data_IF_070960011906
#
_entry.id   IF_070960011906
#
_cell.length_a   1.000
_cell.length_b   1.000
_cell.length_c   1.000
_cell.angle_alpha   90.00
_cell.angle_beta   90.00
_cell.angle_gamma   90.00
#
_symmetry.space_group_name_H-M   'P 1'
#
loop_
_entity.id
_entity.type
_entity.pdbx_description
1 polymer ?
#
# COMPACT_ATOMS: atom_id res chain seq x y z
N UNK A 1 -12.40 -5.97 11.61
CA UNK A 1 -11.25 -5.92 12.69
C UNK A 1 -11.53 -4.96 13.62
N UNK A 2 -11.58 -3.57 13.30
CA UNK A 2 -11.56 -2.21 14.26
C UNK A 2 -12.19 -2.81 15.73
N UNK A 3 -13.66 -3.24 15.41
CA UNK A 3 -14.45 -3.43 16.22
C UNK A 3 -14.34 -4.34 17.51
N UNK A 4 -13.74 -5.41 16.98
CA UNK A 4 -13.02 -6.63 17.61
C UNK A 4 -12.24 -6.48 18.81
N UNK A 5 -10.54 -5.43 18.08
CA UNK A 5 -9.96 -4.79 18.72
C UNK A 5 -9.93 -4.03 20.13
N UNK A 6 -11.15 -2.98 19.81
CA UNK A 6 -11.69 -2.10 20.51
C UNK A 6 -12.50 -2.75 21.23
N UNK A 7 -13.48 -3.31 21.58
CA UNK A 7 -13.80 -3.93 22.17
C UNK A 7 -13.05 -5.01 23.45
N UNK A 8 -11.98 -5.15 22.86
CA UNK A 8 -11.02 -6.11 23.55
C UNK A 8 -9.94 -4.88 24.42
N UNK A 9 -10.48 -3.89 24.32
CA UNK A 9 -9.49 -2.46 25.04
C UNK A 9 -8.49 -2.14 24.11
N UNK A 10 -8.40 -2.68 22.81
CA UNK A 10 -7.17 -1.61 22.28
C UNK A 10 -7.89 -0.28 21.46
N UNK A 11 -6.60 0.13 21.20
CA UNK A 11 -6.47 1.66 20.25
C UNK A 11 -6.56 1.29 18.92
N UNK A 12 -7.58 1.24 18.35
CA UNK A 12 -7.84 0.85 17.15
C UNK A 12 -7.90 2.56 15.90
N UNK A 13 -6.45 2.23 14.93
CA UNK A 13 -5.94 3.14 14.18
C UNK A 13 -6.00 2.84 12.79
N UNK A 14 -6.78 3.33 11.73
CA UNK A 14 -7.00 3.16 10.72
C UNK A 14 -5.98 4.45 9.75
N UNK A 15 -5.40 4.25 8.87
CA UNK A 15 -4.60 5.29 7.95
C UNK A 15 -4.26 4.96 6.74
N UNK A 16 -4.93 5.48 5.73
CA UNK A 16 -4.62 5.32 4.12
C UNK A 16 -5.76 4.55 3.58
N UNK A 17 -5.67 4.39 2.67
CA UNK A 17 -6.40 3.74 1.55
C UNK A 17 -8.01 2.39 2.18
N UNK A 18 -9.08 3.03 1.89
CA UNK A 18 -10.29 2.15 2.31
C UNK A 18 -11.24 1.68 1.16
N UNK A 19 -11.43 0.22 0.73
CA UNK A 19 -11.92 -0.26 0.07
C UNK A 19 -13.17 -0.74 0.75
N UNK A 20 -13.63 -0.86 1.33
CA UNK A 20 -14.69 -1.62 2.60
C UNK A 20 -15.92 -1.40 2.95
N UNK A 21 -16.39 0.27 2.39
CA UNK A 21 -17.40 0.78 2.59
C UNK A 21 -18.41 0.17 1.25
N UNK A 22 -17.82 0.70 -0.39
CA UNK A 22 -18.82 0.26 -1.31
C UNK A 22 -18.82 1.40 -1.90
N UNK A 23 -18.26 2.23 -1.22
CA UNK A 23 -18.34 3.45 -2.13
C UNK A 23 -17.67 4.09 -2.74
N UNK A 24 -17.10 5.20 -3.65
CA UNK A 24 -16.21 5.42 -4.74
C UNK A 24 -14.89 5.00 -4.20
N UNK A 25 -14.00 4.75 -5.00
CA UNK A 25 -12.47 4.63 -4.86
C UNK A 25 -11.81 5.37 -3.33
N UNK A 26 -11.91 6.79 -3.52
CA UNK A 26 -11.75 7.37 -2.26
C UNK A 26 -12.02 7.14 -1.10
N UNK A 27 -13.48 7.08 -0.72
CA UNK A 27 -14.00 7.14 0.58
C UNK A 27 -14.49 8.16 0.84
N UNK A 28 -15.31 8.02 2.11
CA UNK A 28 -16.15 9.10 2.11
C UNK A 28 -15.68 10.62 2.79
N UNK A 29 -14.15 10.00 4.03
CA UNK A 29 -14.18 11.15 4.28
C UNK A 29 -13.96 11.00 5.78
N UNK A 30 -15.08 10.04 5.94
CA UNK A 30 -15.90 9.48 7.57
C UNK A 30 -15.58 8.87 7.85
N UNK A 31 -14.89 8.84 9.36
CA UNK A 31 -14.46 7.85 9.88
C UNK A 31 -15.53 6.98 10.73
N UNK A 32 -15.60 5.39 10.58
CA UNK A 32 -16.24 4.96 11.09
C UNK A 32 -15.69 4.12 12.29
N UNK A 33 -17.04 4.31 13.68
CA UNK A 33 -16.91 4.19 15.11
C UNK A 33 -15.89 3.82 15.63
N UNK A 34 -15.19 2.36 14.82
CA UNK A 34 -14.19 1.71 15.41
C UNK A 34 -12.83 2.35 15.37
N UNK A 35 -12.56 3.64 14.41
CA UNK A 35 -11.75 3.85 14.42
C UNK A 35 -11.17 5.00 15.37
N UNK A 36 -9.93 5.81 15.70
CA UNK A 36 -9.53 7.35 15.90
C UNK A 36 -9.74 7.93 14.75
N UNK A 37 -10.82 8.76 14.90
CA UNK A 37 -10.71 9.62 13.95
C UNK A 37 -10.47 10.75 14.01
N UNK A 38 -8.75 10.55 15.17
CA UNK A 38 -7.40 11.99 14.79
C UNK A 38 -6.58 11.31 13.81
N UNK A 39 -6.50 10.29 13.56
CA UNK A 39 -5.52 9.70 12.48
C UNK A 39 -6.29 9.01 11.64
N UNK A 40 -7.82 9.29 11.20
CA UNK A 40 -8.32 8.78 10.17
C UNK A 40 -8.01 9.60 8.97
N UNK A 41 -7.74 8.74 7.65
CA UNK A 41 -7.07 9.36 6.38
C UNK A 41 -7.28 8.73 5.39
N UNK A 42 -8.45 8.53 4.77
CA UNK A 42 -8.55 7.88 3.30
C UNK A 42 -8.27 8.56 2.46
N UNK A 43 -8.72 8.40 1.16
CA UNK A 43 -8.61 9.04 0.24
C UNK A 43 -9.18 10.52 -0.09
N UNK A 44 -10.39 10.31 0.48
CA UNK A 44 -11.24 11.48 0.60
C UNK A 44 -10.79 12.75 1.32
N UNK A 45 -10.02 12.49 2.37
CA UNK A 45 -8.87 13.43 3.22
C UNK A 45 -8.12 14.02 2.75
N UNK A 46 -7.40 13.04 2.03
CA UNK A 46 -5.78 13.30 1.03
C UNK A 46 -6.57 14.00 0.17
N UNK A 47 -7.29 13.74 -0.44
CA UNK A 47 -8.15 14.68 -1.56
C UNK A 47 -8.25 16.10 -1.33
N UNK A 48 -8.88 16.10 0.19
CA UNK A 48 -9.62 17.38 1.16
C UNK A 48 -8.34 18.21 1.03
N UNK A 49 -6.98 17.86 1.41
CA UNK A 49 -5.70 18.53 1.76
C UNK A 49 -5.15 19.14 0.44
N UNK A 50 -5.52 19.01 -0.71
CA UNK A 50 -5.19 19.17 -2.34
C UNK A 50 -5.88 20.65 -2.50
N UNK A 51 -5.76 20.96 -3.07
CA UNK A 51 -6.27 22.23 -4.47
C UNK A 51 -6.81 21.34 -5.51
N UNK A 52 -7.46 21.92 -6.45
CA UNK A 52 -8.26 21.71 -7.44
C UNK A 52 -7.11 21.48 -8.32
N UNK A 53 -5.50 22.39 -8.37
CA UNK A 53 -4.12 21.91 -9.54
C UNK A 53 -4.39 21.02 -9.07
N UNK A 54 -3.94 20.84 -8.12
CA UNK A 54 -2.92 19.59 -7.01
C UNK A 54 -3.25 18.52 -8.12
N UNK A 55 -4.66 18.51 -7.28
CA UNK A 55 -5.47 17.25 -7.82
C UNK A 55 -5.29 17.12 -9.34
N UNK A 56 -5.67 17.73 -10.21
CA UNK A 56 -5.77 17.94 -11.47
C UNK A 56 -3.98 17.34 -12.38
N UNK A 57 -2.93 17.79 -11.30
CA UNK A 57 -1.42 17.80 -11.45
C UNK A 57 -1.50 16.06 -11.38
N UNK A 58 -1.90 15.73 -10.19
CA UNK A 58 -1.57 14.13 -9.44
C UNK A 58 -1.96 13.19 -10.29
N UNK A 59 -3.80 13.63 -10.66
CA UNK A 59 -4.36 12.81 -11.90
C UNK A 59 -3.53 12.07 -12.87
N UNK A 60 -3.01 13.70 -13.61
CA UNK A 60 -2.35 13.82 -15.11
C UNK A 60 -1.60 13.79 -15.54
N UNK A 61 -0.87 14.87 -14.84
CA UNK A 61 0.67 15.34 -14.97
C UNK A 61 1.69 15.28 -14.71
N UNK A 62 1.98 14.34 -13.60
CA UNK A 62 3.24 13.55 -13.08
C UNK A 62 4.14 12.67 -13.73
N UNK A 63 4.14 12.44 -14.95
CA UNK A 63 4.55 11.35 -15.99
C UNK A 63 5.71 11.43 -15.97
N UNK A 64 7.07 12.24 -15.63
CA UNK A 64 8.26 12.08 -15.57
C UNK A 64 9.03 13.07 -14.68
N UNK A 65 10.29 12.99 -14.93
CA UNK A 65 11.24 13.53 -14.02
C UNK A 65 11.13 14.93 -14.05
N UNK A 66 10.60 15.49 -15.62
CA UNK A 66 10.71 16.90 -15.70
C UNK A 66 10.03 17.40 -14.80
N UNK A 67 8.25 16.78 -15.45
CA UNK A 67 7.42 17.13 -14.94
C UNK A 67 7.39 16.82 -13.17
N UNK A 68 7.68 15.91 -12.65
CA UNK A 68 7.67 15.99 -10.94
C UNK A 68 8.62 17.22 -10.37
N UNK A 69 10.07 17.51 -11.46
CA UNK A 69 10.59 18.80 -10.67
C UNK A 69 10.49 20.16 -10.98
N UNK A 70 9.49 20.32 -12.36
CA UNK A 70 9.02 21.65 -12.78
C UNK A 70 7.95 21.75 -11.87
N UNK A 71 7.09 21.05 -11.08
CA UNK A 71 6.17 21.14 -10.23
C UNK A 71 7.09 20.84 -8.55
N UNK A 72 8.00 20.87 -8.74
CA UNK A 72 8.26 20.71 -7.33
C UNK A 72 7.72 19.40 -6.49
N UNK A 73 7.66 18.61 -6.89
CA UNK A 73 7.12 16.95 -6.29
C UNK A 73 8.30 16.83 -5.26
N UNK A 74 7.57 16.68 -3.69
CA UNK A 74 8.71 16.19 -3.03
C UNK A 74 7.65 15.14 -1.90
N UNK A 75 7.78 14.45 -1.28
CA UNK A 75 7.57 13.26 -0.28
C UNK A 75 6.28 13.93 0.34
N UNK A 76 6.54 15.17 0.91
CA UNK A 76 5.29 15.93 1.47
C UNK A 76 4.12 15.95 0.97
N UNK A 77 3.81 15.89 -0.85
CA UNK A 77 2.85 15.85 -1.83
C UNK A 77 2.25 14.70 -1.77
N UNK A 78 3.18 13.53 -1.40
CA UNK A 78 2.72 11.94 -1.69
C UNK A 78 1.68 11.79 -0.44
N UNK A 79 0.70 10.47 -1.06
CA UNK A 79 -0.17 9.86 0.16
C UNK A 79 0.57 8.85 1.19
N UNK A 80 1.73 8.27 0.41
CA UNK A 80 2.51 6.94 1.03
C UNK A 80 3.32 8.03 2.38
N UNK A 81 4.16 8.97 2.31
CA UNK A 81 4.33 10.22 2.94
C UNK A 81 3.42 10.57 4.09
N UNK A 82 2.17 11.35 3.57
CA UNK A 82 1.27 11.41 4.65
C UNK A 82 0.41 10.41 5.48
N UNK A 83 0.44 9.43 5.01
CA UNK A 83 -0.08 8.15 5.86
C UNK A 83 1.22 7.93 6.91
N UNK A 84 2.27 7.90 5.98
CA UNK A 84 3.75 7.60 7.38
C UNK A 84 3.58 8.65 8.44
N UNK A 85 3.73 9.49 8.07
CA UNK A 85 3.97 10.73 9.12
C UNK A 85 2.86 10.51 10.33
N UNK A 86 1.60 10.50 9.99
CA UNK A 86 0.13 10.18 11.18
C UNK A 86 0.49 8.66 11.73
N UNK A 87 1.10 7.76 10.89
CA UNK A 87 1.04 6.65 11.82
C UNK A 87 2.71 6.71 13.04
N UNK A 88 3.80 7.44 12.34
CA UNK A 88 5.56 8.12 13.22
C UNK A 88 4.66 8.89 14.61
N UNK A 89 3.87 9.72 14.00
CA UNK A 89 3.35 10.58 15.30
C UNK A 89 2.46 9.65 16.23
N UNK A 90 1.41 8.70 15.44
CA UNK A 90 0.78 7.76 16.52
C UNK A 90 1.49 6.81 17.17
N UNK A 91 2.37 6.65 16.71
CA UNK A 91 3.40 5.63 17.45
C UNK A 91 4.44 6.06 18.99
N UNK A 92 4.31 7.63 18.36
CA UNK A 92 5.90 8.23 19.12
C UNK A 92 5.06 9.04 20.57
N UNK A 93 3.57 9.09 20.69
CA UNK A 93 3.00 9.62 21.86
C UNK A 93 2.84 8.62 22.64
N UNK A 94 4.01 9.98 23.93
CA UNK A 94 3.83 8.95 25.40
C UNK A 94 2.55 8.32 26.01
N UNK A 95 1.56 9.37 25.71
CA UNK A 95 0.33 9.00 27.11
C UNK A 95 -0.58 7.68 25.78
N UNK A 96 -0.09 7.02 24.80
CA UNK A 96 -0.82 6.04 24.12
C UNK A 96 0.47 4.55 24.70
N UNK A 97 1.45 4.74 25.08
CA UNK A 97 2.67 3.82 25.65
C UNK A 97 1.58 2.56 26.49
N UNK A 98 0.65 2.82 27.27
CA UNK A 98 -0.15 2.12 28.51
C UNK A 98 -1.15 1.14 28.05
N UNK A 99 -1.73 1.86 26.60
CA UNK A 99 -2.81 1.15 26.34
C UNK A 99 -2.31 0.01 24.60
N UNK A 100 -2.97 -1.03 24.69
CA UNK A 100 -2.67 -2.21 23.22
C UNK A 100 -2.85 -1.61 22.01
N UNK A 101 -2.21 -1.39 21.12
CA UNK A 101 -3.19 -0.97 19.70
C UNK A 101 -3.00 -2.10 18.85
N UNK A 102 -3.89 -1.52 17.63
CA UNK A 102 -4.11 -2.44 16.14
C UNK A 102 -4.11 -1.30 15.61
N UNK A 103 -2.92 -0.80 14.91
CA UNK A 103 -2.15 0.28 13.62
C UNK A 103 -2.52 -0.34 12.69
N UNK A 104 -3.60 -0.02 11.65
CA UNK A 104 -3.94 -0.39 10.08
C UNK A 104 -3.13 0.55 9.06
N UNK A 105 -1.82 0.37 8.28
CA UNK A 105 -1.40 1.16 7.50
C UNK A 105 -1.85 0.69 6.01
N UNK A 106 -2.63 0.96 5.52
CA UNK A 106 -2.70 0.85 4.12
C UNK A 106 -2.29 1.77 2.94
N UNK A 107 -1.20 1.43 2.08
CA UNK A 107 -0.72 2.80 1.55
C UNK A 107 -1.56 2.50 -0.15
N UNK A 108 -1.75 3.07 -0.58
CA UNK A 108 -2.25 3.35 -2.16
C UNK A 108 -0.96 2.86 -3.27
N UNK A 109 0.21 3.90 -2.94
CA UNK A 109 1.12 3.62 -3.97
C UNK A 109 1.35 2.25 -3.67
N UNK A 110 1.70 1.63 -5.19
CA UNK A 110 2.04 1.59 -6.51
C UNK A 110 0.66 2.06 -7.17
N UNK A 111 -0.39 2.13 -6.75
CA UNK A 111 -1.61 2.37 -7.69
C UNK A 111 -1.72 3.78 -8.74
N UNK A 112 -1.88 3.17 -10.24
CA UNK A 112 -2.42 4.87 -10.61
C UNK A 112 -3.05 6.14 -9.75
N UNK A 113 -3.00 7.24 -9.88
CA UNK A 113 -1.92 7.75 -10.37
C UNK A 113 -0.55 7.98 -9.28
N UNK A 114 0.20 7.02 -10.63
CA UNK A 114 1.66 6.83 -9.66
C UNK A 114 2.14 8.38 -9.38
N UNK A 115 2.83 8.46 -7.95
CA UNK A 115 3.41 9.92 -7.54
C UNK A 115 4.52 9.43 -6.57
N UNK A 116 6.17 9.97 -6.62
CA UNK A 116 7.00 9.95 -5.89
C UNK A 116 8.06 10.73 -6.10
N UNK A 117 8.70 11.14 -5.09
CA UNK A 117 10.01 12.33 -5.23
C UNK A 117 10.59 11.76 -6.90
N UNK A 118 11.71 12.59 -7.22
CA UNK A 118 11.67 12.35 -8.63
C UNK A 118 13.30 11.56 -8.47
N UNK A 119 13.86 12.21 -7.73
CA UNK A 119 14.84 10.92 -7.25
C UNK A 119 15.09 9.21 -7.22
N UNK A 120 13.46 9.03 -6.50
CA UNK A 120 13.23 7.31 -6.79
C UNK A 120 12.80 6.68 -8.54
N UNK A 121 12.25 8.32 -8.82
CA UNK A 121 12.41 7.86 -10.72
C UNK A 121 13.68 7.50 -11.53
N UNK A 122 14.58 8.71 -10.86
CA UNK A 122 15.80 8.50 -11.53
C UNK A 122 16.52 7.57 -11.75
N UNK A 123 16.36 6.01 -9.91
CA UNK A 123 17.08 5.27 -10.05
C UNK A 123 16.43 3.85 -11.51
N UNK A 124 15.30 3.94 -11.80
CA UNK A 124 14.09 2.94 -12.52
C UNK A 124 14.06 3.74 -14.13
N UNK A 125 15.00 4.61 -14.67
CA UNK A 125 14.56 5.07 -15.96
C UNK A 125 15.11 3.88 -16.91
N UNK A 126 16.34 3.12 -16.28
CA UNK A 126 16.49 2.25 -17.70
C UNK A 126 16.17 0.42 -16.94
N UNK A 127 15.16 0.51 -15.73
CA UNK A 127 14.94 -0.63 -15.38
C UNK A 127 13.68 -1.31 -16.35
N UNK A 128 13.94 -2.52 -15.98
CA UNK A 128 12.82 -3.54 -16.74
C UNK A 128 12.68 -4.51 -16.03
N UNK A 129 11.17 -4.95 -15.92
CA UNK A 129 10.80 -6.38 -15.57
C UNK A 129 10.67 -7.60 -15.99
N UNK A 130 11.85 -8.44 -16.75
CA UNK A 130 11.95 -9.59 -17.24
C UNK A 130 10.65 -10.60 -17.30
N UNK A 131 9.76 -10.50 -17.50
CA UNK A 131 8.58 -11.74 -17.58
C UNK A 131 8.89 -12.86 -18.65
N UNK A 132 10.11 -13.18 -19.05
CA UNK A 132 10.08 -14.01 -20.32
C UNK A 132 8.92 -14.50 -20.46
N UNK A 133 8.73 -15.98 -20.87
CA UNK A 133 7.50 -16.44 -21.53
C UNK A 133 6.50 -16.15 -21.30
N UNK A 134 5.87 -15.67 -19.96
CA UNK A 134 4.96 -15.18 -19.54
C UNK A 134 4.27 -14.28 -20.09
N UNK A 135 4.78 -13.36 -20.99
CA UNK A 135 4.37 -12.53 -21.61
C UNK A 135 3.44 -12.57 -23.11
N UNK A 136 3.64 -14.11 -23.34
CA UNK A 136 3.33 -14.75 -25.03
C UNK A 136 2.48 -15.62 -24.73
N UNK A 137 1.52 -15.16 -24.08
CA UNK A 137 0.66 -15.99 -24.06
C UNK A 137 -0.62 -16.06 -25.03
N UNK A 138 -0.69 -16.85 -26.11
CA UNK A 138 -1.72 -17.19 -27.08
C UNK A 138 -3.60 -16.75 -26.72
N UNK A 139 -3.73 -16.87 -25.64
CA UNK A 139 -4.88 -16.83 -24.76
C UNK A 139 -6.44 -17.87 -25.36
N UNK A 140 -5.84 -18.79 -26.83
CA UNK A 140 -6.45 -19.77 -27.49
C UNK A 140 -7.45 -20.74 -26.64
N UNK A 141 -6.44 -21.20 -25.69
CA UNK A 141 -7.32 -22.21 -24.70
C UNK A 141 -7.73 -21.53 -23.58
N UNK A 142 -8.04 -20.34 -23.24
CA UNK A 142 -7.99 -19.78 -22.16
C UNK A 142 -9.60 -19.22 -21.97
N UNK A 143 -10.03 -18.91 -21.27
CA UNK A 143 -11.62 -18.12 -21.12
C UNK A 143 -11.61 -16.95 -21.79
N UNK A 144 -12.72 -16.82 -23.05
CA UNK A 144 -12.97 -15.65 -23.76
C UNK A 144 -12.82 -14.14 -23.00
N UNK A 145 -13.33 -13.88 -21.90
CA UNK A 145 -12.69 -12.89 -21.51
C UNK A 145 -11.53 -12.40 -21.02
N UNK A 146 -10.42 -13.70 -21.25
CA UNK A 146 -9.38 -12.89 -21.12
C UNK A 146 -8.91 -12.52 -22.70
N UNK A 147 -9.26 -13.08 -23.76
CA UNK A 147 -9.39 -12.47 -25.40
C UNK A 147 -9.57 -10.78 -25.15
N UNK A 148 -11.11 -11.09 -24.61
CA UNK A 148 -11.63 -9.80 -24.63
C UNK A 148 -10.92 -8.79 -23.95
N UNK A 149 -10.43 -9.09 -22.89
CA UNK A 149 -9.54 -7.99 -21.96
C UNK A 149 -8.00 -7.38 -22.98
N UNK A 150 -7.06 -8.60 -23.48
CA UNK A 150 -5.87 -8.16 -24.01
C UNK A 150 -6.26 -7.30 -24.87
N UNK A 151 -7.25 -7.47 -25.92
CA UNK A 151 -8.11 -6.72 -26.90
C UNK A 151 -8.44 -5.18 -26.44
N UNK A 152 -9.42 -5.12 -25.30
CA UNK A 152 -9.28 -3.82 -25.11
C UNK A 152 -8.48 -3.15 -24.19
N UNK A 153 -7.44 -3.92 -23.72
CA UNK A 153 -6.51 -3.37 -22.68
C UNK A 153 -5.47 -3.76 -23.34
N UNK A 154 -4.30 -3.42 -24.83
CA UNK A 154 -3.22 -3.87 -24.85
C UNK A 154 -2.33 -4.27 -23.93
N UNK A 155 -1.41 -5.13 -23.93
CA UNK A 155 -0.20 -5.06 -23.01
C UNK A 155 1.25 -3.89 -23.73
N UNK A 156 1.74 -3.81 -22.84
CA UNK A 156 2.34 -2.58 -23.31
C UNK A 156 4.04 -3.42 -23.74
N UNK A 157 4.11 -4.75 -23.23
CA UNK A 157 5.17 -5.74 -23.10
C UNK A 157 5.30 -6.32 -24.51
N UNK A 158 6.61 -5.98 -25.12
CA UNK A 158 7.18 -5.71 -26.79
C UNK A 158 7.66 -7.84 -26.57
N UNK A 159 7.86 -8.17 -28.37
CA UNK A 159 8.09 -9.56 -28.17
C UNK A 159 9.14 -9.59 -27.23
N UNK A 160 10.12 -8.98 -27.09
CA UNK A 160 11.76 -9.15 -25.81
C UNK A 160 11.05 -9.51 -24.76
N UNK A 161 9.72 -9.58 -24.04
CA UNK A 161 9.43 -10.43 -22.76
C UNK A 161 9.50 -8.68 -21.91
N UNK A 162 9.94 -7.25 -22.32
CA UNK A 162 10.30 -7.05 -21.03
C UNK A 162 9.14 -5.82 -20.66
N UNK A 163 9.23 -5.90 -19.01
CA UNK A 163 8.47 -4.79 -18.98
C UNK A 163 8.60 -3.35 -18.15
N UNK A 164 8.08 -2.22 -19.29
CA UNK A 164 8.88 -1.16 -18.86
C UNK A 164 8.00 0.03 -17.86
N UNK A 165 8.21 0.34 -16.62
CA UNK A 165 7.32 1.34 -16.00
C UNK A 165 8.43 1.98 -15.01
N UNK A 166 8.93 2.63 -15.62
CA UNK A 166 9.81 3.14 -14.52
C UNK A 166 9.03 3.51 -13.14
N UNK A 167 7.86 4.59 -13.43
CA UNK A 167 7.17 4.97 -12.13
C UNK A 167 6.49 4.25 -11.20
N UNK A 168 5.75 3.00 -11.61
CA UNK A 168 5.68 1.74 -10.77
C UNK A 168 6.40 1.34 -10.07
N UNK A 169 8.03 1.15 -10.03
CA UNK A 169 9.17 0.59 -9.26
C UNK A 169 9.36 1.73 -8.53
N UNK A 170 9.76 2.93 -9.19
CA UNK A 170 10.17 4.02 -8.32
C UNK A 170 8.53 4.24 -6.89
N UNK A 171 7.37 4.26 -7.17
CA UNK A 171 6.56 4.22 -6.13
C UNK A 171 6.83 2.84 -5.51
N UNK A 172 6.63 1.97 -5.55
CA UNK A 172 7.39 0.56 -4.58
C UNK A 172 8.16 1.15 -4.00
N UNK A 173 9.74 1.38 -4.23
CA UNK A 173 10.91 2.06 -3.12
C UNK A 173 10.46 2.63 -2.49
N UNK A 174 9.64 4.06 -3.00
CA UNK A 174 9.09 4.89 -1.96
C UNK A 174 8.37 4.35 -0.67
N UNK A 175 7.38 3.53 -1.18
CA UNK A 175 6.77 3.19 -0.21
C UNK A 175 7.81 2.11 0.74
N UNK A 176 8.27 1.49 0.23
CA UNK A 176 9.55 0.83 1.01
C UNK A 176 10.09 1.57 1.86
N UNK A 177 10.77 2.42 1.81
CA UNK A 177 11.46 3.18 2.48
C UNK A 177 9.99 4.12 3.53
N UNK A 178 8.59 4.46 3.48
CA UNK A 178 7.64 4.96 4.05
C UNK A 178 7.60 3.96 5.29
N UNK A 179 7.07 2.46 4.54
CA UNK A 179 7.32 1.53 5.62
C UNK A 179 8.56 1.84 6.57
N UNK A 180 9.79 1.61 6.09
CA UNK A 180 11.07 1.91 7.14
C UNK A 180 11.06 2.75 7.88
N UNK A 181 10.95 4.18 7.73
CA UNK A 181 10.53 5.18 8.39
C UNK A 181 9.43 4.59 9.57
N UNK A 182 7.92 4.16 9.35
CA UNK A 182 7.18 3.58 10.22
C UNK A 182 8.02 2.61 11.30
N UNK A 183 8.80 1.73 10.48
CA UNK A 183 9.40 0.19 11.60
C UNK A 183 10.54 0.68 12.42
N UNK A 184 10.90 2.09 11.72
CA UNK A 184 12.23 2.35 12.80
C UNK A 184 11.53 3.79 13.75
N UNK A 185 10.42 3.97 14.17
CA UNK A 185 9.58 4.75 14.96
C UNK A 185 9.09 4.12 16.17
N UNK A 186 8.91 2.43 16.16
CA UNK A 186 8.88 1.65 17.37
C UNK A 186 10.01 1.73 18.34
N UNK A 187 9.34 2.46 19.31
CA UNK A 187 9.98 2.15 20.47
C UNK A 187 10.60 0.59 20.90
N UNK A 188 12.22 0.99 21.35
CA UNK A 188 12.09 -0.45 21.62
C UNK A 188 11.23 -1.71 22.08
N UNK A 189 10.44 -1.18 23.54
CA UNK A 189 9.10 -2.05 23.96
C UNK A 189 8.28 -2.21 23.15
N UNK A 190 7.93 -1.57 22.14
CA UNK A 190 6.93 -1.81 21.00
C UNK A 190 7.82 -2.16 20.01
N UNK A 191 8.79 -2.38 19.42
CA UNK A 191 9.09 -3.66 18.37
C UNK A 191 9.69 -5.12 19.63
N UNK A 192 9.28 -4.90 20.48
CA UNK A 192 9.63 -6.08 21.52
C UNK A 192 7.96 -6.95 21.42
N UNK A 193 7.07 -6.23 22.03
CA UNK A 193 5.62 -6.34 21.92
C UNK A 193 4.83 -6.79 20.69
N UNK A 194 5.00 -5.76 19.49
CA UNK A 194 4.77 -6.04 18.40
C UNK A 194 4.40 -7.21 17.79
N UNK A 195 3.30 -7.28 17.15
CA UNK A 195 3.11 -7.80 15.36
C UNK A 195 2.86 -7.42 14.48
N UNK A 196 4.00 -7.39 13.43
CA UNK A 196 3.59 -6.78 12.70
C UNK A 196 3.60 -7.55 11.16
N UNK A 197 2.68 -7.22 10.57
CA UNK A 197 1.67 -8.26 9.50
C UNK A 197 2.09 -7.10 8.42
N UNK A 198 2.59 -8.04 7.08
CA UNK A 198 2.48 -6.90 6.31
C UNK A 198 2.17 -7.79 4.85
N UNK A 199 1.65 -7.37 4.23
CA UNK A 199 0.68 -7.77 2.85
C UNK A 199 0.48 -6.60 1.97
N UNK A 200 -0.11 -7.90 0.81
CA UNK A 200 -0.82 -6.40 -0.15
C UNK A 200 -2.28 -7.05 -0.42
N UNK A 201 -3.18 -6.50 -0.86
CA UNK A 201 -4.16 -6.75 -1.46
C UNK A 201 -4.55 -7.77 -2.46
N UNK A 202 -3.74 -7.47 -3.78
CA UNK A 202 -3.59 -8.22 -4.83
C UNK A 202 -2.29 -7.66 -5.44
N UNK A 203 -2.00 -8.79 -6.72
CA UNK A 203 -0.78 -8.35 -7.27
C UNK A 203 -1.32 -7.45 -8.73
N UNK A 204 -0.24 -7.50 -9.42
CA UNK A 204 -0.46 -6.63 -10.60
C UNK A 204 0.24 -7.57 -11.91
N UNK A 205 -0.44 -8.05 -13.12
CA UNK A 205 -0.19 -9.07 -14.71
C UNK A 205 1.00 -8.19 -14.54
N UNK A 206 1.75 -7.23 -15.35
CA UNK A 206 2.13 -5.97 -15.32
C UNK A 206 2.63 -6.96 -17.58
N UNK A 207 1.43 -7.32 -17.69
CA UNK A 207 1.74 -7.82 -18.96
C UNK A 207 1.73 -9.18 -19.40
N UNK A 208 2.39 -9.80 -18.08
CA UNK A 208 1.91 -11.67 -17.91
C UNK A 208 0.67 -12.16 -18.81
N UNK A 209 0.50 -12.96 -19.49
CA UNK A 209 -0.10 -13.51 -20.31
C UNK A 209 -1.08 -12.32 -21.25
N UNK A 210 -0.75 -11.48 -21.54
CA UNK A 210 -0.60 -9.96 -22.30
C UNK A 210 -1.94 -9.75 -21.54
N UNK A 211 -2.16 -9.85 -20.58
CA UNK A 211 -3.04 -8.95 -19.85
C UNK A 211 -2.72 -8.23 -19.15
N UNK A 212 -3.13 -6.94 -18.40
CA UNK A 212 -2.69 -5.47 -17.77
C UNK A 212 -3.26 -5.80 -16.38
N UNK A 213 -3.14 -4.74 -15.52
CA UNK A 213 -4.10 -4.72 -14.40
C UNK A 213 -4.12 -6.37 -13.39
N UNK A 214 -5.58 -5.86 -12.81
CA UNK A 214 -6.11 -6.97 -12.02
C UNK A 214 -7.27 -7.26 -12.16
N UNK A 215 -8.06 -8.04 -11.86
CA UNK A 215 -9.87 -8.55 -12.33
C UNK A 215 -9.94 -9.80 -12.30
N UNK A 216 -10.77 -10.51 -12.92
CA UNK A 216 -11.62 -11.57 -13.30
C UNK A 216 -11.02 -12.56 -13.76
N UNK A 217 -9.28 -12.85 -13.39
CA UNK A 217 -8.43 -13.52 -13.74
C UNK A 217 -7.94 -14.59 -12.49
N UNK A 218 -7.18 -15.59 -12.46
CA UNK A 218 -6.58 -16.17 -11.10
C UNK A 218 -5.39 -16.56 -11.65
N UNK A 219 -4.75 -15.61 -12.30
CA UNK A 219 -2.85 -15.94 -12.69
C UNK A 219 -2.27 -15.50 -11.14
N UNK A 220 -1.43 -16.19 -10.64
CA UNK A 220 -0.43 -15.97 -9.76
C UNK A 220 0.24 -14.23 -9.59
N UNK A 221 0.06 -13.86 -11.19
CA UNK A 221 0.83 -12.48 -10.91
C UNK A 221 -0.27 -11.22 -10.37
N UNK A 222 -1.46 -12.00 -10.15
CA UNK A 222 -2.58 -11.39 -8.92
C UNK A 222 -2.61 -11.72 -7.70
N UNK A 223 -2.78 -12.89 -7.82
CA UNK A 223 -3.45 -13.67 -6.45
C UNK A 223 -2.24 -14.15 -5.48
N UNK A 224 -1.07 -14.01 -5.86
CA UNK A 224 0.28 -14.76 -4.62
C UNK A 224 0.62 -12.99 -4.33
N UNK A 225 0.19 -12.85 -3.86
CA UNK A 225 0.44 -11.79 -2.82
C UNK A 225 1.84 -12.03 -1.87
N UNK A 226 2.42 -11.22 -1.34
CA UNK A 226 3.91 -11.14 -0.46
C UNK A 226 2.75 -11.45 1.18
N UNK A 227 3.29 -12.36 2.27
CA UNK A 227 2.37 -12.50 3.49
C UNK A 227 4.22 -12.25 4.06
N UNK A 228 4.50 -11.27 4.79
CA UNK A 228 5.56 -11.54 5.83
C UNK A 228 4.46 -11.32 7.51
N UNK A 229 4.95 -11.94 8.32
CA UNK A 229 4.39 -12.02 10.03
C UNK A 229 5.71 -12.32 10.28
N UNK A 230 6.30 -10.99 11.47
CA UNK A 230 6.80 -11.00 12.42
C UNK A 230 6.64 -10.91 14.29
N UNK A 231 6.72 -11.85 14.69
CA UNK A 231 5.99 -12.50 16.46
C UNK A 231 6.79 -10.89 17.49
N UNK A 232 6.35 -10.46 18.37
CA UNK A 232 6.65 -10.49 19.35
C UNK A 232 7.93 -10.87 19.76
N UNK A 233 8.87 -10.49 20.34
CA UNK A 233 10.54 -10.97 20.21
C UNK A 233 11.20 -10.87 22.29
N UNK A 234 9.60 -9.77 22.49
CA UNK A 234 9.99 -10.19 24.21
C UNK A 234 9.46 -11.26 25.01
N UNK A 235 10.22 -11.59 25.43
CA UNK A 235 10.36 -13.05 26.52
C UNK A 235 8.69 -12.69 27.02
N UNK A 236 7.42 -13.75 26.71
CA UNK A 236 6.46 -13.89 27.64
C UNK A 236 6.71 -14.48 29.31
N UNK A 237 6.32 -13.52 30.09
CA UNK A 237 6.68 -13.69 31.28
C UNK A 237 5.53 -15.18 31.43
N UNK A 238 6.11 -16.35 31.69
CA UNK A 238 5.28 -17.65 31.91
C UNK A 238 3.67 -17.34 32.70
N UNK A 239 2.71 -17.07 32.67
CA UNK A 239 1.45 -16.64 33.17
C UNK A 239 1.71 -17.18 34.43
N UNK A 240 1.43 -16.52 35.47
CA UNK A 240 1.55 -16.23 37.10
C UNK A 240 0.00 -17.20 37.75
N UNK A 241 -0.56 -17.54 36.51
CA UNK A 241 -2.06 -18.01 37.07
C UNK A 241 -2.00 -19.69 36.28
N UNK A 242 -0.92 -20.81 36.69
CA UNK A 242 -1.23 -22.43 37.15
C UNK A 242 -1.77 -22.23 38.60
N UNK A 243 -3.17 -22.36 38.33
CA UNK A 243 -3.97 -22.04 39.07
C UNK A 243 -3.71 -23.60 39.85
N UNK A 244 -4.14 -23.83 41.30
CA UNK A 244 -4.08 -25.30 42.05
C UNK A 244 -4.61 -26.29 41.80
N UNK A 245 -3.88 -27.55 41.74
CA UNK A 245 -4.39 -28.82 41.33
C UNK A 245 -5.87 -29.29 42.30
N UNK A 246 -6.91 -29.57 42.05
CA UNK A 246 -7.80 -30.31 42.40
C UNK A 246 -8.13 -31.62 42.30
#
# INVERSE_FOLDING_TARGET
>A
MGRYFKDAGYHTCYIGKWHLDGHDYFGTGECPPEWDADYWYDGARYLAELTDKEIGLWRNGLNSIDDLRANNIDETFTWAHRISNRAVDFLQRPERSATPFLLVISYDEPHHPFTCPAEYLEKYQDFYYDLGAKAHDSLVDKPEHHRLWAQAMPSPVGEDGRYRHPLYFACNDFVDDQIGRVMKSLTPQQRENTWVIYTSDHGEMMGAHRLISKGAAMYDDITRIPLIIRAPQGRSSPDQHAGEPY
#
